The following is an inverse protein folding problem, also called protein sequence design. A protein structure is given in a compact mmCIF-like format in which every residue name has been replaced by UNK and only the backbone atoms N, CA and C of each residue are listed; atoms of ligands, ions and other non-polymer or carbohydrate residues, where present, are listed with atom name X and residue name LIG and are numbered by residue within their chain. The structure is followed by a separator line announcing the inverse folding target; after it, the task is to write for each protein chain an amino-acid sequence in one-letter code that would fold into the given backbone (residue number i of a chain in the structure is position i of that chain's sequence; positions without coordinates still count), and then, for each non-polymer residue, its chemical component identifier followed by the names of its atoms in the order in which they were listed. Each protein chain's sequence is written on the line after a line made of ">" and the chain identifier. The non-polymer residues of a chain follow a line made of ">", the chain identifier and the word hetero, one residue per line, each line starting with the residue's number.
data_IF_638714332180
#
_entry.id   IF_638714332180
#
_cell.length_a   1.000
_cell.length_b   1.000
_cell.length_c   1.000
_cell.angle_alpha   90.00
_cell.angle_beta   90.00
_cell.angle_gamma   90.00
#
_symmetry.space_group_name_H-M   'P 1'
#
loop_
_entity.id
_entity.type
_entity.pdbx_description
1 polymer ?
#
# COMPACT_ATOMS: atom_id res chain seq x y z
N UNK A 1 2.99 0.55 1.58
CA UNK A 1 2.16 1.79 1.64
C UNK A 1 0.91 2.08 1.11
N UNK A 2 0.21 2.42 1.37
CA UNK A 2 -1.63 2.04 1.39
C UNK A 2 -1.63 3.96 1.25
N UNK A 3 -2.41 4.71 0.14
CA UNK A 3 -2.89 5.93 0.62
C UNK A 3 -4.01 6.17 0.77
N UNK A 4 -4.37 6.29 2.01
CA UNK A 4 -5.48 7.24 2.30
C UNK A 4 -6.04 8.42 2.72
N UNK A 5 -7.06 8.91 2.92
CA UNK A 5 -7.41 10.71 2.72
C UNK A 5 -7.25 10.80 4.07
N UNK A 6 -7.12 10.00 5.32
CA UNK A 6 -6.63 10.22 6.29
C UNK A 6 -5.29 10.03 7.37
N UNK A 7 -4.88 8.88 6.69
CA UNK A 7 -3.81 8.20 7.27
C UNK A 7 -2.26 9.04 8.04
N UNK A 8 -2.68 9.81 6.44
CA UNK A 8 -0.81 10.30 6.68
C UNK A 8 -1.09 12.05 6.99
N UNK A 9 -2.66 12.23 7.00
CA UNK A 9 -3.32 13.44 7.10
C UNK A 9 -2.67 13.51 9.21
N UNK A 10 -3.50 12.65 9.38
CA UNK A 10 -3.44 12.80 11.13
C UNK A 10 -2.24 12.33 11.28
N UNK A 11 -1.30 11.66 11.13
CA UNK A 11 0.14 11.11 10.94
C UNK A 11 0.67 12.48 11.23
N UNK A 12 0.80 13.51 10.38
CA UNK A 12 1.65 14.51 10.27
C UNK A 12 0.47 15.75 10.63
N UNK A 13 -0.62 15.23 12.05
CA UNK A 13 -1.31 16.70 12.72
C UNK A 13 -1.87 17.46 11.87
N UNK A 14 -2.46 16.84 10.24
CA UNK A 14 -3.38 18.25 9.34
C UNK A 14 -2.54 18.58 8.53
N UNK A 15 -0.86 18.69 8.56
CA UNK A 15 -0.31 18.68 7.54
C UNK A 15 -0.18 18.16 5.96
N UNK A 16 -1.40 18.79 5.60
CA UNK A 16 -1.57 18.14 3.70
C UNK A 16 0.01 17.87 3.06
N UNK A 17 0.61 18.93 2.87
CA UNK A 17 1.45 18.73 2.48
C UNK A 17 2.82 17.96 2.43
N UNK A 18 3.09 17.71 3.81
CA UNK A 18 3.76 16.70 4.30
C UNK A 18 3.02 15.25 4.17
N UNK A 19 1.68 15.10 3.95
CA UNK A 19 0.78 14.03 3.91
C UNK A 19 1.05 13.56 2.93
N UNK A 20 0.91 14.29 1.50
CA UNK A 20 0.89 14.32 0.36
C UNK A 20 2.39 13.68 -0.33
N UNK A 21 3.29 14.26 0.27
CA UNK A 21 4.85 14.02 0.09
C UNK A 21 5.42 12.64 0.42
N UNK A 22 4.81 11.79 1.20
CA UNK A 22 4.53 10.47 1.47
C UNK A 22 4.50 9.79 0.15
N UNK A 23 3.40 9.69 -0.76
CA UNK A 23 3.22 9.29 -1.81
C UNK A 23 3.49 9.80 -3.12
N UNK A 24 3.94 11.33 -3.04
CA UNK A 24 4.70 11.66 -4.12
C UNK A 24 5.51 11.28 -5.33
N UNK A 25 5.34 11.32 -6.17
CA UNK A 25 6.00 10.31 -7.77
C UNK A 25 5.71 8.68 -6.64
N UNK A 26 5.28 8.16 -5.85
CA UNK A 26 5.34 6.90 -6.08
C UNK A 26 4.37 5.91 -7.18
N UNK A 27 4.94 5.12 -7.84
CA UNK A 27 4.19 4.40 -9.19
C UNK A 27 3.11 3.61 -8.24
N UNK A 28 1.68 4.18 -8.80
CA UNK A 28 0.91 2.98 -7.83
C UNK A 28 0.69 2.29 -6.26
N UNK A 29 1.02 3.38 -5.81
CA UNK A 29 0.31 3.40 -4.02
C UNK A 29 -0.71 2.48 -4.21
N UNK A 30 -0.52 1.65 -3.18
CA UNK A 30 -1.91 0.88 -2.92
C UNK A 30 -2.93 1.91 -2.35
N UNK A 31 -4.00 1.96 -2.68
CA UNK A 31 -5.34 2.44 -1.93
C UNK A 31 -6.33 1.45 -1.24
N UNK A 32 -7.35 2.17 -0.58
CA UNK A 32 -8.07 1.53 0.52
C UNK A 32 -9.29 0.24 0.02
N UNK A 33 -9.21 0.36 -1.58
CA UNK A 33 -9.43 -0.67 -2.68
C UNK A 33 -8.84 -2.21 -2.88
N UNK A 34 -7.68 -1.83 -2.92
CA UNK A 34 -6.75 -2.84 -2.77
C UNK A 34 -6.54 -4.26 -1.94
N UNK A 35 -6.63 -3.35 -0.29
CA UNK A 35 -6.64 -4.05 0.90
C UNK A 35 -8.16 -4.44 0.95
N UNK A 36 -9.18 -3.95 0.45
CA UNK A 36 -10.35 -4.49 0.71
C UNK A 36 -10.65 -5.64 -0.12
N UNK A 37 -9.86 -6.14 -1.26
CA UNK A 37 -9.65 -6.96 -2.32
C UNK A 37 -9.00 -8.01 -1.74
N UNK A 38 -7.96 -7.73 -1.22
CA UNK A 38 -7.58 -8.78 -0.48
C UNK A 38 -7.68 -9.29 0.55
N UNK A 39 -8.67 -8.57 1.36
CA UNK A 39 -9.57 -9.16 2.43
C UNK A 39 -10.24 -10.45 1.94
N UNK A 40 -11.02 -9.85 0.76
CA UNK A 40 -12.52 -10.58 0.21
C UNK A 40 -11.71 -11.57 -0.59
N UNK A 41 -10.44 -12.06 -0.93
CA UNK A 41 -9.85 -13.08 -1.41
C UNK A 41 -9.73 -14.18 -0.67
N UNK A 42 -9.52 -13.37 0.59
CA UNK A 42 -8.70 -14.37 1.70
C UNK A 42 -10.05 -15.13 2.79
N UNK A 43 -11.38 -14.43 2.15
CA UNK A 43 -12.53 -15.50 2.95
C UNK A 43 -13.20 -15.97 1.70
N UNK A 44 -13.04 -15.62 0.86
CA UNK A 44 -13.10 -16.57 -0.40
C UNK A 44 -12.72 -17.92 -0.54
N UNK A 45 -11.40 -18.00 0.13
CA UNK A 45 -11.24 -19.31 0.16
C UNK A 45 -11.76 -20.52 0.92
N UNK A 46 -11.90 -22.12 1.07
CA UNK A 46 -12.18 -22.37 1.26
C UNK A 46 -12.03 -22.93 2.83
N UNK A 47 -13.06 -23.26 3.60
CA UNK A 47 -13.21 -22.85 5.40
C UNK A 47 -11.89 -23.68 5.92
N UNK A 48 -11.41 -24.87 5.04
CA UNK A 48 -10.18 -25.75 5.78
C UNK A 48 -8.53 -24.87 5.12
N UNK A 49 -8.53 -23.55 4.70
CA UNK A 49 -7.20 -22.75 4.80
C UNK A 49 -7.37 -21.90 5.12
N UNK A 50 -6.11 -21.64 6.18
CA UNK A 50 -6.12 -20.61 6.69
C UNK A 50 -5.07 -19.48 6.00
N UNK A 51 -5.23 -18.03 6.05
CA UNK A 51 -3.85 -17.58 5.99
C UNK A 51 -3.31 -16.87 7.19
N UNK A 52 -2.46 -17.32 7.97
CA UNK A 52 -1.67 -16.92 9.23
C UNK A 52 -1.15 -15.32 9.00
N UNK A 53 -0.61 -15.08 8.05
CA UNK A 53 0.03 -13.20 7.88
C UNK A 53 -0.15 -13.32 6.46
N UNK A 54 -0.50 -11.92 6.25
CA UNK A 54 -0.64 -11.61 4.79
C UNK A 54 0.48 -10.40 4.89
N UNK A 55 0.94 -9.95 4.23
CA UNK A 55 2.02 -8.87 4.00
C UNK A 55 2.15 -8.06 2.62
N UNK A 56 1.03 -7.59 2.66
CA UNK A 56 0.94 -6.41 1.49
C UNK A 56 1.76 -5.45 1.04
N UNK A 57 2.18 -4.92 0.13
CA UNK A 57 2.87 -3.84 -0.70
C UNK A 57 2.58 -3.34 -2.04
N UNK A 58 2.88 -2.03 -2.63
CA UNK A 58 2.88 -1.74 -3.83
C UNK A 58 4.02 -2.09 -4.08
N UNK A 59 4.17 -2.76 -5.40
CA UNK A 59 6.02 -3.22 -6.32
C UNK A 59 6.57 -1.85 -6.13
N UNK A 60 6.53 -0.77 -6.01
CA UNK A 60 7.41 0.35 -5.61
C UNK A 60 7.88 0.55 -4.15
N UNK A 61 7.55 -0.24 -3.35
CA UNK A 61 7.76 -0.75 -2.22
C UNK A 61 8.70 -2.06 -1.72
N UNK A 62 9.77 -2.37 -1.90
CA UNK A 62 10.20 -3.70 -1.64
C UNK A 62 10.19 -3.74 -0.10
N UNK A 63 10.69 -2.74 0.44
CA UNK A 63 11.17 -2.93 2.13
C UNK A 63 10.59 -1.30 2.79
N UNK A 64 10.03 -1.09 4.07
CA UNK A 64 9.54 -0.47 4.54
C UNK A 64 10.92 1.03 4.54
N UNK A 65 11.97 0.71 4.13
CA UNK A 65 13.29 1.97 3.84
C UNK A 65 13.63 1.77 2.41
N UNK A 66 12.99 1.20 1.73
CA UNK A 66 12.96 0.81 -0.28
C UNK A 66 12.16 1.37 -0.47
N UNK A 67 11.73 2.43 -0.94
CA UNK A 67 10.73 2.97 -1.92
C UNK A 67 11.55 3.25 -3.36
N UNK A 68 11.00 3.06 -4.46
CA UNK A 68 11.59 3.23 -5.98
C UNK A 68 10.36 4.67 -6.68
N UNK A 69 10.48 5.64 -6.62
CA UNK A 69 10.11 6.90 -7.07
C UNK A 69 9.93 7.26 -8.42
N UNK A 70 9.41 7.41 -9.12
CA UNK A 70 9.29 7.24 -10.80
C UNK A 70 8.67 6.29 -11.15
N UNK A 71 8.78 5.92 -12.71
CA UNK A 71 8.48 4.97 -13.72
C UNK A 71 8.85 3.54 -13.10
N UNK A 72 8.76 2.30 -12.83
CA UNK A 72 8.69 1.71 -12.33
C UNK A 72 9.09 0.59 -13.93
N UNK A 73 10.36 0.34 -13.71
CA UNK A 73 10.90 -0.65 -15.67
C UNK A 73 11.40 -2.12 -14.80
N UNK A 74 10.15 -3.15 -15.32
CA UNK A 74 10.91 -4.43 -15.14
C UNK A 74 12.36 -4.67 -15.43
N UNK A 75 13.48 -5.58 -14.73
CA UNK A 75 14.58 -5.92 -15.13
C UNK A 75 13.56 -7.55 -15.58
N UNK A 76 13.46 -7.51 -16.91
CA UNK A 76 13.92 -9.01 -18.24
C UNK A 76 15.10 -10.01 -17.62
#
# INVERSE_FOLDING_TARGET
>A
MVKTDEFSLVRFGGDQVRADAVYDNVANPLHAEDVAEAIVHSIELPGFVNLDLVTLKPLAQAAPHKVIRGTLVPKL
#
